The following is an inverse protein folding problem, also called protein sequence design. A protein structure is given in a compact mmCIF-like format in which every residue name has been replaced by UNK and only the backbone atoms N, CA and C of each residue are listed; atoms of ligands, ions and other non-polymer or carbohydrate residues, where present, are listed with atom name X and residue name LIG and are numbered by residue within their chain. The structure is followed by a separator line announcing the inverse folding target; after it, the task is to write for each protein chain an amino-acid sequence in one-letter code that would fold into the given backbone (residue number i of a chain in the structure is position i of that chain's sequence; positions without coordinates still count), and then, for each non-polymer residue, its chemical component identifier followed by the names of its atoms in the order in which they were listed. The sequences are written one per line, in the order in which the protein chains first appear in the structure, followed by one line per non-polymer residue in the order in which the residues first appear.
data_IF_942271860882
#
_entry.id   IF_942271860882
#
_cell.length_a   1.000
_cell.length_b   1.000
_cell.length_c   1.000
_cell.angle_alpha   90.00
_cell.angle_beta   90.00
_cell.angle_gamma   90.00
#
_symmetry.space_group_name_H-M   'P 1'
#
loop_
_entity.id
_entity.type
_entity.pdbx_description
1 polymer ?
#
# COMPACT_ATOMS: atom_id res chain seq x y z
N UNK A 1 -14.96 37.85 3.02
CA UNK A 1 -14.57 36.85 3.94
C UNK A 1 -15.46 35.45 3.55
N UNK A 2 -14.70 34.76 2.66
CA UNK A 2 -15.15 33.66 2.47
C UNK A 2 -15.47 32.68 3.66
N UNK A 3 -16.32 31.88 4.07
CA UNK A 3 -16.82 31.44 5.13
C UNK A 3 -16.39 30.07 4.64
N UNK A 4 -15.34 29.82 5.31
CA UNK A 4 -14.60 28.11 5.37
C UNK A 4 -15.64 27.39 5.80
N UNK A 5 -16.28 26.81 5.07
CA UNK A 5 -17.65 25.38 5.67
C UNK A 5 -16.13 24.51 6.37
N UNK A 6 -16.48 24.22 7.17
CA UNK A 6 -16.30 23.55 8.70
C UNK A 6 -16.29 22.19 8.15
N UNK A 7 -15.35 20.75 7.66
CA UNK A 7 -14.82 19.58 7.14
C UNK A 7 -15.96 19.23 8.35
N UNK A 8 -17.23 18.11 7.70
CA UNK A 8 -17.54 17.81 8.42
C UNK A 8 -16.72 16.76 9.34
N UNK A 9 -16.89 16.66 11.04
CA UNK A 9 -16.17 16.61 12.03
C UNK A 9 -15.81 15.19 11.62
N UNK A 10 -16.88 14.22 11.16
CA UNK A 10 -16.84 12.95 10.44
C UNK A 10 -15.81 12.61 9.51
N UNK A 11 -15.50 13.04 9.21
CA UNK A 11 -14.45 13.23 7.59
C UNK A 11 -12.85 13.62 7.76
N UNK A 12 -12.48 14.41 8.71
CA UNK A 12 -11.03 14.90 9.27
C UNK A 12 -10.56 13.70 10.01
N UNK A 13 -11.64 12.62 10.35
CA UNK A 13 -10.96 11.69 11.56
C UNK A 13 -10.28 10.36 9.93
N UNK A 14 -10.66 10.47 8.76
CA UNK A 14 -10.22 9.65 8.14
C UNK A 14 -9.20 10.57 6.79
N UNK A 15 -8.99 11.56 6.99
CA UNK A 15 -8.06 12.56 6.56
C UNK A 15 -6.51 12.18 7.74
N UNK A 16 -6.00 11.46 7.05
CA UNK A 16 -4.44 11.79 7.35
C UNK A 16 -3.87 12.72 6.31
N UNK A 17 -3.91 13.93 6.70
CA UNK A 17 -3.10 14.98 6.05
C UNK A 17 -1.83 15.15 5.31
N UNK A 18 -1.37 14.34 6.26
CA UNK A 18 0.61 14.28 5.84
C UNK A 18 0.35 12.52 5.37
N UNK A 19 0.94 12.22 4.51
CA UNK A 19 1.47 10.91 4.03
C UNK A 19 2.74 10.65 5.15
N UNK A 20 3.09 9.68 4.66
CA UNK A 20 4.49 9.08 5.47
C UNK A 20 5.57 10.04 4.40
N UNK A 21 6.41 10.52 4.98
CA UNK A 21 7.30 11.04 4.25
C UNK A 21 8.22 10.11 3.69
N UNK A 22 7.89 9.48 2.69
CA UNK A 22 8.41 8.67 2.04
C UNK A 22 8.91 9.15 0.56
N UNK A 23 10.33 8.89 0.03
CA UNK A 23 10.46 9.37 -1.31
C UNK A 23 10.29 8.52 -2.13
N UNK A 24 10.21 8.59 -3.66
CA UNK A 24 10.40 7.60 -4.38
C UNK A 24 11.41 6.62 -4.55
N UNK A 25 12.06 7.15 -4.48
CA UNK A 25 13.51 5.83 -4.09
C UNK A 25 13.96 5.58 -2.59
N UNK A 26 12.97 5.69 -1.67
CA UNK A 26 12.84 4.60 -0.17
C UNK A 26 12.28 3.35 -0.80
N UNK A 27 11.38 3.55 -1.73
CA UNK A 27 10.60 2.39 -2.14
C UNK A 27 11.90 1.36 -3.12
N UNK A 28 12.37 0.33 -2.37
CA UNK A 28 12.82 -0.76 -2.74
C UNK A 28 12.60 -1.75 -4.24
N UNK A 29 13.26 -1.96 -4.88
CA UNK A 29 12.32 -2.69 -6.21
C UNK A 29 11.31 -2.29 -6.85
N UNK A 30 10.22 -2.79 -7.22
CA UNK A 30 8.94 -2.94 -7.78
C UNK A 30 9.14 -2.39 -8.64
N UNK A 31 9.99 -2.22 -9.90
CA UNK A 31 10.07 -1.38 -10.85
C UNK A 31 9.62 -1.64 -11.51
N UNK A 32 8.26 -2.63 -11.71
CA UNK A 32 7.63 -2.50 -12.96
C UNK A 32 6.08 -2.36 -12.54
N UNK A 33 5.98 -1.89 -11.17
CA UNK A 33 4.61 -1.18 -10.83
C UNK A 33 4.96 -0.05 -10.48
N UNK A 34 6.78 0.20 -10.08
CA UNK A 34 6.67 2.01 -10.20
C UNK A 34 6.38 2.61 -11.44
N UNK A 35 6.67 1.76 -12.78
CA UNK A 35 6.58 1.92 -14.33
C UNK A 35 5.35 2.22 -14.40
N UNK A 36 4.36 1.13 -14.41
CA UNK A 36 3.05 1.49 -14.13
C UNK A 36 2.46 2.66 -13.57
N UNK A 37 2.95 3.20 -12.18
CA UNK A 37 2.20 4.09 -11.54
C UNK A 37 2.89 5.25 -12.16
N UNK A 38 3.74 5.41 -13.20
CA UNK A 38 4.25 6.68 -13.35
C UNK A 38 3.81 6.92 -14.40
N UNK A 39 3.73 6.04 -15.68
CA UNK A 39 2.40 5.81 -16.41
C UNK A 39 0.82 6.43 -16.44
N UNK A 40 0.84 5.81 -15.91
CA UNK A 40 -1.14 6.32 -14.86
C UNK A 40 -1.40 7.18 -14.65
N UNK A 41 -0.32 7.93 -13.51
CA UNK A 41 -0.33 9.00 -12.65
C UNK A 41 0.86 10.15 -12.90
N UNK A 42 1.90 10.20 -12.86
CA UNK A 42 2.81 11.43 -12.45
C UNK A 42 3.09 11.43 -14.07
N UNK A 43 3.04 10.66 -15.51
CA UNK A 43 3.10 11.73 -16.51
C UNK A 43 1.88 12.43 -16.91
N UNK A 44 0.97 11.49 -16.84
CA UNK A 44 -0.55 12.44 -17.25
C UNK A 44 -0.49 13.71 -16.18
N UNK A 45 -0.23 13.72 -14.78
CA UNK A 45 0.06 14.84 -13.97
C UNK A 45 0.64 16.04 -14.71
N UNK A 46 1.97 16.05 -15.47
CA UNK A 46 3.24 16.52 -15.81
C UNK A 46 2.81 16.91 -16.92
N UNK A 47 1.76 16.62 -17.79
CA UNK A 47 1.72 16.57 -19.32
C UNK A 47 0.63 16.32 -19.85
N UNK A 48 -0.67 16.81 -19.33
CA UNK A 48 -2.06 16.60 -19.70
C UNK A 48 -2.63 16.70 -20.96
N UNK A 49 -1.63 17.45 -21.40
CA UNK A 49 -1.70 17.58 -23.33
C UNK A 49 -1.38 16.61 -23.93
N UNK A 50 -0.69 15.73 -23.45
CA UNK A 50 -0.34 14.23 -24.10
C UNK A 50 -1.45 12.93 -24.04
N UNK A 51 -2.62 13.54 -23.33
CA UNK A 51 -3.40 12.55 -23.00
C UNK A 51 -4.84 12.66 -23.28
N UNK A 52 -5.07 13.19 -24.76
CA UNK A 52 -6.42 13.42 -25.31
C UNK A 52 -7.47 12.53 -25.15
N UNK A 53 -7.01 11.44 -25.08
CA UNK A 53 -7.97 10.22 -24.78
C UNK A 53 -7.87 10.16 -22.92
N UNK A 54 -7.76 10.81 -22.35
CA UNK A 54 -7.87 10.35 -21.16
C UNK A 54 -7.20 9.30 -20.29
N UNK A 55 -6.80 8.93 -19.39
CA UNK A 55 -5.91 8.14 -18.16
C UNK A 55 -6.35 7.63 -17.31
N UNK A 56 -6.36 6.50 -16.12
CA UNK A 56 -6.40 6.07 -15.44
C UNK A 56 -6.80 6.74 -13.99
N UNK A 57 -7.61 6.14 -13.29
CA UNK A 57 -8.16 7.40 -12.17
C UNK A 57 -8.23 6.36 -11.05
N UNK A 58 -8.96 4.94 -11.51
CA UNK A 58 -8.55 3.75 -10.43
C UNK A 58 -7.72 3.23 -10.80
N UNK A 59 -6.92 3.18 -9.76
CA UNK A 59 -6.01 1.77 -9.92
C UNK A 59 -5.70 0.77 -8.71
N UNK A 60 -5.85 -0.40 -9.26
CA UNK A 60 -5.89 -1.65 -8.12
C UNK A 60 -4.38 -2.38 -7.65
N UNK A 61 -3.85 -1.82 -6.51
CA UNK A 61 -2.67 -2.51 -6.16
C UNK A 61 -2.72 -3.56 -5.13
N UNK A 62 -2.53 -5.28 -6.11
CA UNK A 62 -2.97 -6.45 -5.25
C UNK A 62 -1.57 -7.07 -5.53
N UNK A 63 -1.20 -7.93 -4.11
CA UNK A 63 -0.35 -8.69 -4.32
C UNK A 63 -0.08 -9.49 -2.59
N UNK A 64 0.71 -10.17 -2.53
CA UNK A 64 1.13 -10.43 -1.09
C UNK A 64 0.88 -9.38 -0.08
N UNK A 65 0.75 -9.91 0.86
CA UNK A 65 1.14 -9.27 2.23
C UNK A 65 2.66 -8.50 2.63
N UNK A 66 2.89 -7.43 3.19
CA UNK A 66 4.21 -6.91 3.63
C UNK A 66 4.70 -6.52 2.75
N UNK A 67 5.02 -6.81 0.90
CA UNK A 67 5.11 -6.17 0.00
C UNK A 67 5.04 -4.73 -0.53
N UNK A 68 4.71 -3.87 0.10
CA UNK A 68 4.82 -2.51 0.31
C UNK A 68 3.67 -2.03 -0.86
N UNK A 69 2.96 -2.37 -0.69
CA UNK A 69 1.79 -1.41 -1.87
C UNK A 69 0.99 -0.24 -1.02
N UNK A 70 0.97 -0.21 0.62
CA UNK A 70 0.56 0.85 1.34
C UNK A 70 1.73 1.61 0.98
N UNK A 71 3.49 1.39 1.26
CA UNK A 71 4.60 2.78 1.01
C UNK A 71 4.55 3.07 -0.36
N UNK A 72 4.25 1.94 -1.57
CA UNK A 72 3.85 2.25 -2.80
C UNK A 72 3.03 3.80 -2.87
N UNK A 73 2.15 3.68 -2.44
CA UNK A 73 1.02 4.67 -2.66
C UNK A 73 1.07 5.96 -1.64
N UNK A 74 1.53 5.78 -0.71
CA UNK A 74 2.46 6.87 0.15
C UNK A 74 3.41 7.97 -0.19
N UNK A 75 3.95 6.66 -1.31
CA UNK A 75 5.33 7.39 -2.47
C UNK A 75 5.16 8.42 -3.42
N UNK A 76 4.16 7.47 -4.36
CA UNK A 76 3.25 8.17 -5.10
C UNK A 76 3.13 9.35 -4.45
N UNK A 77 2.30 9.79 -3.16
CA UNK A 77 1.17 11.23 -2.89
C UNK A 77 2.19 11.89 -2.94
N UNK A 78 3.53 11.72 -2.07
CA UNK A 78 4.95 12.62 -2.37
C UNK A 78 5.42 13.05 -3.73
N UNK A 79 5.58 12.15 -5.00
CA UNK A 79 6.22 12.87 -5.74
C UNK A 79 5.36 13.75 -6.32
N UNK A 80 4.02 13.74 -6.61
CA UNK A 80 2.80 14.26 -7.25
C UNK A 80 2.45 16.13 -6.20
N UNK A 81 3.33 15.83 -4.97
CA UNK A 81 2.77 17.19 -3.98
C UNK A 81 0.95 16.88 -3.71
N UNK A 82 0.36 15.61 -3.08
CA UNK A 82 -0.50 15.09 -3.37
C UNK A 82 -1.21 15.25 -1.40
N UNK A 83 -2.25 15.42 -1.69
CA UNK A 83 -2.99 15.48 -0.14
C UNK A 83 -3.64 14.00 -0.30
N UNK A 84 -2.83 13.05 0.46
CA UNK A 84 -2.94 11.80 0.92
C UNK A 84 -4.07 11.04 1.55
N UNK A 85 -5.37 10.54 1.60
CA UNK A 85 -6.00 10.18 2.32
C UNK A 85 -6.24 8.87 2.66
N UNK A 86 -5.30 8.28 3.33
CA UNK A 86 -5.22 6.64 3.32
C UNK A 86 -6.77 6.80 4.47
N UNK A 87 -7.24 5.50 3.71
CA UNK A 87 -8.63 5.50 4.35
C UNK A 87 -8.59 3.87 4.53
N UNK A 88 -8.81 3.00 5.54
CA UNK A 88 -9.09 1.30 6.18
C UNK A 88 -10.29 1.19 5.77
N UNK A 89 -10.81 0.18 4.61
CA UNK A 89 -11.66 -0.33 4.10
C UNK A 89 -13.05 -1.09 5.10
N UNK A 90 -12.35 -1.66 6.00
CA UNK A 90 -12.55 -1.92 7.30
C UNK A 90 -13.48 -0.70 8.49
N UNK A 91 -12.61 0.15 8.68
CA UNK A 91 -13.13 1.34 9.31
C UNK A 91 -14.71 2.10 8.62
N UNK A 92 -14.40 2.17 7.42
CA UNK A 92 -15.96 2.88 6.80
C UNK A 92 -17.00 2.01 6.99
N UNK A 93 -16.85 0.65 7.49
CA UNK A 93 -17.82 -0.20 7.80
C UNK A 93 -18.34 -0.37 8.78
N UNK A 94 -17.48 -0.77 10.20
CA UNK A 94 -17.25 -0.72 11.62
C UNK A 94 -18.19 0.58 12.58
N UNK A 95 -17.46 1.82 11.96
CA UNK A 95 -18.19 2.73 12.89
C UNK A 95 -19.10 3.15 13.12
N UNK A 96 -20.24 3.42 12.34
CA UNK A 96 -21.74 3.27 12.22
C UNK A 96 -22.43 2.89 11.54
N UNK A 97 -23.23 1.74 12.23
CA UNK A 97 -24.57 0.67 12.11
C UNK A 97 -25.23 1.41 10.97
N UNK A 98 -25.10 1.90 9.32
CA UNK A 98 -26.01 1.90 8.27
C UNK A 98 -25.68 3.65 7.90
N UNK A 99 -24.41 4.05 8.63
CA UNK A 99 -23.80 4.93 7.76
C UNK A 99 -22.71 5.01 6.16
N UNK A 100 -22.12 3.75 6.38
CA UNK A 100 -21.27 3.56 5.22
C UNK A 100 -21.25 4.27 3.82
N UNK A 101 -22.52 4.49 3.66
CA UNK A 101 -22.83 5.36 2.37
C UNK A 101 -22.37 6.59 2.55
N UNK A 102 -22.58 7.79 3.84
CA UNK A 102 -22.32 8.83 4.31
C UNK A 102 -20.85 8.79 4.52
N UNK A 103 -20.04 8.11 4.75
CA UNK A 103 -18.87 7.90 5.00
C UNK A 103 -17.94 8.11 3.60
N UNK A 104 -18.42 7.37 2.79
CA UNK A 104 -17.32 7.02 1.52
C UNK A 104 -17.83 8.59 0.87
N UNK A 105 -19.25 8.84 0.82
CA UNK A 105 -19.63 10.27 -0.16
C UNK A 105 -18.66 11.50 0.30
N UNK A 106 -18.54 11.50 2.05
CA UNK A 106 -17.80 12.38 2.93
C UNK A 106 -16.23 12.65 2.23
N UNK A 107 -15.46 11.38 2.65
CA UNK A 107 -14.32 11.54 1.55
C UNK A 107 -13.81 11.83 0.31
N UNK A 108 -14.76 11.62 -0.06
CA UNK A 108 -14.87 12.23 -2.02
C UNK A 108 -15.32 13.96 -1.97
N UNK A 109 -16.31 13.92 -0.83
CA UNK A 109 -16.72 15.28 -0.64
C UNK A 109 -15.11 16.25 -0.58
N UNK A 110 -14.85 15.42 0.51
CA UNK A 110 -13.41 16.28 0.93
C UNK A 110 -12.50 16.55 -0.04
N UNK A 111 -11.98 15.25 -1.08
CA UNK A 111 -11.30 15.13 -1.63
C UNK A 111 -11.68 16.32 -3.02
N UNK A 112 -12.89 16.59 -3.30
CA UNK A 112 -12.98 17.73 -4.14
C UNK A 112 -12.78 19.03 -3.76
N UNK A 113 -13.16 19.39 -2.39
CA UNK A 113 -12.58 20.19 -1.55
C UNK A 113 -11.11 20.62 -1.86
N UNK A 114 -10.10 19.67 -1.31
CA UNK A 114 -8.77 19.70 -1.80
C UNK A 114 -8.64 20.20 -3.42
N UNK A 115 -8.53 19.51 -3.95
CA UNK A 115 -8.84 19.69 -5.44
C UNK A 115 -9.59 20.71 -5.72
N UNK A 116 -10.31 21.49 -5.33
CA UNK A 116 -10.84 23.04 -5.60
C UNK A 116 -9.94 23.81 -5.05
N UNK A 117 -9.33 23.61 -4.24
CA UNK A 117 -8.24 24.27 -4.08
C UNK A 117 -6.40 24.44 -4.92
N UNK A 118 -6.59 23.52 -5.75
CA UNK A 118 -5.35 23.52 -6.91
C UNK A 118 -4.66 22.46 -6.40
N UNK A 119 -4.73 21.75 -5.54
CA UNK A 119 -4.13 19.83 -4.91
C UNK A 119 -4.53 18.89 -5.55
N UNK A 120 -3.52 18.27 -5.81
CA UNK A 120 -4.48 16.98 -6.40
C UNK A 120 -4.40 16.04 -5.51
N UNK A 121 -4.98 14.72 -5.19
CA UNK A 121 -5.23 14.57 -3.95
C UNK A 121 -5.44 12.84 -4.26
N UNK A 122 -4.58 11.82 -3.44
CA UNK A 122 -4.73 10.27 -3.70
C UNK A 122 -5.58 9.51 -2.54
N UNK A 123 -6.44 9.08 -2.81
CA UNK A 123 -7.21 8.38 -1.97
C UNK A 123 -7.05 6.70 -2.15
N UNK A 124 -6.61 6.71 -0.84
CA UNK A 124 -5.71 5.55 -0.59
C UNK A 124 -6.47 4.49 0.06
N UNK A 125 -7.49 3.41 -0.16
CA UNK A 125 -8.15 2.49 0.41
C UNK A 125 -7.50 1.23 0.26
N UNK A 126 -7.16 0.97 1.53
CA UNK A 126 -6.59 -0.68 2.22
C UNK A 126 -7.77 -1.72 2.25
N UNK A 127 -7.40 -2.78 2.54
CA UNK A 127 -7.90 -4.20 2.85
C UNK A 127 -8.96 -3.91 2.17
N UNK A 128 -9.09 -3.69 0.52
CA UNK A 128 -10.43 -2.98 -0.12
C UNK A 128 -11.38 -4.43 -0.40
N UNK A 129 -10.50 -5.05 -0.26
CA UNK A 129 -11.59 -6.66 -0.28
C UNK A 129 -12.44 -6.85 0.59
N UNK A 130 -12.27 -6.12 1.41
CA UNK A 130 -13.25 -5.98 3.00
C UNK A 130 -14.79 -5.51 2.76
N UNK A 131 -14.91 -4.41 1.49
CA UNK A 131 -16.20 -3.78 1.34
C UNK A 131 -17.20 -4.92 0.19
N UNK A 132 -16.15 -6.33 -0.38
CA UNK A 132 -16.26 -6.87 -1.49
C UNK A 132 -16.93 -8.59 -0.22
N UNK A 133 -16.50 -8.57 0.61
CA UNK A 133 -16.77 -9.80 1.73
C UNK A 133 -18.25 -10.05 1.70
N UNK A 134 -18.70 -11.21 1.53
CA UNK A 134 -20.22 -11.31 1.08
C UNK A 134 -19.88 -11.74 3.10
N UNK A 135 -20.94 -11.30 3.80
CA UNK A 135 -20.74 -12.24 5.25
C UNK A 135 -22.26 -12.51 5.71
N UNK A 136 -21.87 -13.52 5.84
CA UNK A 136 -23.77 -14.86 5.21
C UNK A 136 -24.29 -13.91 6.64
N UNK A 137 -23.87 -12.84 7.60
CA UNK A 137 -24.89 -12.65 8.62
C UNK A 137 -24.95 -11.07 8.51
N UNK A 138 -23.94 -10.11 8.03
CA UNK A 138 -24.55 -8.79 7.79
C UNK A 138 -25.62 -8.37 6.52
N UNK A 139 -26.38 -7.22 6.94
CA UNK A 139 -27.48 -7.05 6.06
C UNK A 139 -27.27 -5.89 5.19
N UNK A 140 -26.70 -5.83 4.31
CA UNK A 140 -26.70 -4.33 3.47
C UNK A 140 -25.52 -3.63 3.15
N UNK A 141 -24.76 -3.52 4.51
CA UNK A 141 -24.25 -2.18 4.78
C UNK A 141 -22.84 -2.03 3.69
N UNK A 142 -22.38 -3.61 3.45
CA UNK A 142 -20.90 -3.20 2.48
C UNK A 142 -21.71 -3.43 1.19
N UNK A 143 -22.26 -3.54 0.43
CA UNK A 143 -22.80 -3.80 -0.80
C UNK A 143 -23.60 -1.87 -1.12
N UNK A 144 -23.98 -1.25 0.37
CA UNK A 144 -24.06 0.03 -0.22
C UNK A 144 -22.86 0.90 -0.10
N UNK A 145 -21.78 0.53 0.88
CA UNK A 145 -20.73 1.17 0.58
C UNK A 145 -19.84 1.02 -0.60
N UNK A 146 -20.25 0.13 -1.10
CA UNK A 146 -19.55 -1.02 -2.42
C UNK A 146 -20.10 0.12 -3.17
N UNK A 147 -21.70 0.15 -3.49
CA UNK A 147 -22.13 1.13 -4.80
C UNK A 147 -22.21 2.69 -4.21
N UNK A 148 -22.09 2.87 -3.47
CA UNK A 148 -21.26 4.45 -3.06
C UNK A 148 -20.15 4.83 -3.68
N UNK A 149 -19.00 3.88 -3.81
CA UNK A 149 -17.48 4.10 -4.00
C UNK A 149 -18.19 3.95 -5.34
N UNK A 150 -18.43 2.85 -6.36
CA UNK A 150 -18.43 2.82 -7.77
C UNK A 150 -19.12 3.84 -8.18
N UNK A 151 -19.90 4.43 -7.60
CA UNK A 151 -21.05 6.01 -7.85
C UNK A 151 -20.20 7.12 -8.11
N UNK A 152 -19.00 7.43 -6.73
CA UNK A 152 -17.81 8.19 -6.77
C UNK A 152 -17.19 8.51 -7.88
N UNK A 153 -16.81 6.90 -7.85
CA UNK A 153 -15.75 6.64 -8.63
C UNK A 153 -15.78 6.50 -10.10
N UNK A 154 -16.93 6.94 -10.66
CA UNK A 154 -17.67 6.61 -11.92
C UNK A 154 -18.02 8.74 -12.28
N UNK A 155 -18.19 9.18 -10.99
CA UNK A 155 -17.90 10.46 -11.07
C UNK A 155 -16.39 11.43 -11.44
N UNK A 156 -15.86 10.43 -11.38
CA UNK A 156 -14.26 10.86 -12.01
C UNK A 156 -13.53 11.12 -13.24
N UNK A 157 -14.76 9.85 -13.58
CA UNK A 157 -14.20 9.86 -15.22
C UNK A 157 -15.05 10.54 -16.14
N UNK A 158 -16.04 11.45 -15.39
CA UNK A 158 -16.79 12.39 -16.23
C UNK A 158 -15.80 13.52 -17.50
N UNK A 159 -16.57 12.84 -18.43
CA UNK A 159 -15.62 13.41 -20.08
C UNK A 159 -15.78 14.81 -20.25
N UNK A 160 -15.65 16.15 -19.82
CA UNK A 160 -15.04 17.50 -19.18
C UNK A 160 -14.12 17.89 -18.55
N UNK A 161 -13.89 17.25 -17.05
CA UNK A 161 -12.65 17.50 -16.42
C UNK A 161 -12.08 17.12 -15.74
N UNK A 162 -10.81 17.26 -16.50
CA UNK A 162 -9.29 16.78 -16.06
C UNK A 162 -9.41 16.50 -14.38
N UNK A 163 -10.22 15.61 -13.96
CA UNK A 163 -9.78 16.01 -12.32
C UNK A 163 -9.06 15.20 -11.44
N UNK A 164 -8.27 15.60 -10.96
CA UNK A 164 -6.91 15.52 -10.08
C UNK A 164 -6.95 14.75 -9.24
N UNK A 165 -8.08 13.81 -9.49
CA UNK A 165 -8.34 12.91 -7.98
C UNK A 165 -7.97 11.63 -8.08
N UNK A 166 -7.52 10.84 -7.69
CA UNK A 166 -7.01 9.73 -8.40
C UNK A 166 -7.45 8.49 -6.84
N UNK A 167 -7.69 7.20 -6.81
CA UNK A 167 -8.20 6.22 -5.90
C UNK A 167 -7.13 4.79 -6.04
N UNK A 168 -6.68 5.22 -5.02
CA UNK A 168 -5.67 3.81 -5.34
C UNK A 168 -6.49 2.66 -4.15
N UNK A 169 -6.35 1.21 -5.12
CA UNK A 169 -6.61 0.63 -3.71
C UNK A 169 -6.22 -0.66 -3.81
N UNK A 170 -5.95 -1.25 -2.60
CA UNK A 170 -5.29 -2.50 -2.23
C UNK A 170 -5.31 -3.41 -1.58
N UNK A 171 -4.98 -4.59 -1.75
CA UNK A 171 -5.82 -6.32 -1.92
C UNK A 171 -5.16 -7.00 -1.92
N UNK A 172 -4.66 -7.86 -0.54
CA UNK A 172 -4.10 -9.17 -0.49
C UNK A 172 -5.10 -10.40 -1.43
N UNK A 173 -6.66 -9.98 -1.58
CA UNK A 173 -7.19 -11.13 -1.77
C UNK A 173 -7.91 -10.83 -2.96
N UNK A 174 -7.64 -10.56 -4.11
CA UNK A 174 -8.15 -10.32 -5.10
C UNK A 174 -9.34 -10.37 -6.47
N UNK A 175 -9.45 -12.02 -5.31
CA UNK A 175 -10.45 -12.80 -6.15
C UNK A 175 -11.79 -12.60 -5.30
N UNK A 176 -12.06 -11.97 -4.08
CA UNK A 176 -12.43 -11.65 -3.37
C UNK A 176 -13.48 -10.37 -3.94
N UNK A 177 -13.30 -10.02 -4.87
CA UNK A 177 -13.62 -8.57 -5.66
C UNK A 177 -14.44 -9.02 -7.21
N UNK A 178 -15.86 -8.28 -6.85
CA UNK A 178 -16.52 -8.95 -8.13
C UNK A 178 -16.22 -8.00 -9.70
N UNK A 179 -16.46 -8.36 -10.79
CA UNK A 179 -16.43 -7.75 -11.44
C UNK A 179 -16.80 -6.22 -11.67
N UNK A 180 -18.12 -6.32 -11.34
CA UNK A 180 -18.98 -4.50 -11.49
C UNK A 180 -17.44 -3.27 -11.07
N UNK A 181 -16.95 -4.09 -9.23
CA UNK A 181 -16.10 -3.53 -9.02
C UNK A 181 -14.82 -3.13 -9.71
N UNK A 182 -14.55 -4.21 -9.93
CA UNK A 182 -12.90 -4.29 -10.62
C UNK A 182 -12.87 -3.01 -11.92
N UNK A 183 -13.65 -3.24 -12.93
CA UNK A 183 -13.90 -2.38 -14.25
C UNK A 183 -13.66 -0.57 -13.56
N UNK A 184 -13.97 -0.61 -12.22
CA UNK A 184 -13.49 0.96 -12.01
C UNK A 184 -11.59 1.08 -11.71
N UNK A 185 -11.21 0.14 -11.55
CA UNK A 185 -9.85 0.15 -11.83
C UNK A 185 -9.23 -0.07 -13.15
N UNK A 186 -9.27 0.83 -13.88
CA UNK A 186 -8.49 0.64 -15.37
C UNK A 186 -7.31 0.10 -15.03
N UNK A 187 -6.43 0.43 -14.35
CA UNK A 187 -5.20 -0.28 -14.01
C UNK A 187 -5.19 -0.96 -13.19
N UNK A 188 -4.23 -2.07 -13.01
CA UNK A 188 -4.29 -3.58 -12.12
C UNK A 188 -2.75 -3.77 -12.34
N UNK A 189 -2.37 -3.65 -10.78
CA UNK A 189 -0.89 -3.35 -10.37
C UNK A 189 -0.29 -4.66 -9.56
N UNK A 190 0.33 -5.93 -10.15
CA UNK A 190 0.57 -6.68 -9.32
C UNK A 190 1.86 -6.80 -8.53
N UNK A 191 2.29 -6.22 -7.50
CA UNK A 191 3.09 -6.14 -6.53
C UNK A 191 3.35 -7.56 -6.18
N UNK A 192 4.70 -8.08 -6.47
CA UNK A 192 5.45 -9.36 -5.97
C UNK A 192 6.18 -9.45 -4.78
N UNK A 193 7.12 -10.60 -4.57
CA UNK A 193 7.62 -10.65 -3.82
C UNK A 193 8.92 -10.07 -4.26
N UNK A 194 9.58 -9.56 -3.63
CA UNK A 194 11.21 -9.11 -3.67
C UNK A 194 12.57 -10.14 -4.27
N UNK A 195 12.38 -9.46 -5.54
CA UNK A 195 13.78 -9.92 -6.11
C UNK A 195 14.59 -10.15 -5.48
N UNK A 196 15.91 -10.93 -5.70
CA UNK A 196 17.63 -11.17 -5.40
C UNK A 196 17.49 -9.96 -4.69
N UNK A 197 18.02 -8.91 -5.60
CA UNK A 197 18.54 -7.81 -5.87
C UNK A 197 17.18 -6.73 -4.92
N UNK A 198 16.06 -6.63 -4.84
CA UNK A 198 15.62 -6.27 -4.09
C UNK A 198 15.82 -6.83 -2.36
N UNK A 199 15.79 -7.80 -1.98
CA UNK A 199 16.23 -8.60 -0.98
C UNK A 199 17.22 -8.00 -0.74
N UNK A 200 18.34 -8.22 -1.27
CA UNK A 200 20.04 -6.99 -0.63
C UNK A 200 19.97 -6.13 -0.24
N UNK A 201 18.76 -5.31 -1.07
CA UNK A 201 18.48 -3.91 -0.73
C UNK A 201 17.83 -3.84 0.51
N UNK A 202 17.00 -4.28 0.32
CA UNK A 202 16.49 -4.22 1.74
C UNK A 202 16.97 -5.26 3.12
N UNK A 203 17.82 -6.10 3.30
CA UNK A 203 18.90 -6.36 4.00
C UNK A 203 20.16 -4.60 4.27
N UNK A 204 20.47 -4.41 3.19
CA UNK A 204 21.47 -3.40 3.49
C UNK A 204 20.87 -2.08 4.07
N UNK A 205 19.33 -2.00 3.45
CA UNK A 205 18.60 -1.09 4.03
C UNK A 205 18.11 -0.74 5.91
N UNK A 206 17.72 -2.43 5.87
CA UNK A 206 17.53 -2.37 7.17
C UNK A 206 18.43 -2.82 8.22
N UNK A 207 18.96 -3.97 8.02
CA UNK A 207 20.32 -4.44 9.21
C UNK A 207 21.64 -3.66 8.66
N UNK A 208 22.16 -2.56 7.58
CA UNK A 208 23.08 -1.55 7.69
C UNK A 208 22.64 -0.20 8.87
N UNK A 209 21.64 -0.42 9.50
CA UNK A 209 21.25 0.42 10.84
C UNK A 209 22.00 -0.38 12.04
N UNK A 210 22.26 -1.50 12.18
CA UNK A 210 22.58 -1.91 13.48
C UNK A 210 24.11 -2.22 13.41
N UNK A 211 24.68 -2.60 14.63
CA UNK A 211 25.88 -2.45 14.95
C UNK A 211 26.46 -4.30 14.22
N UNK A 212 26.76 -4.26 13.22
CA UNK A 212 27.23 -5.80 12.58
C UNK A 212 28.57 -5.47 12.65
N UNK A 213 29.02 -7.05 12.59
CA UNK A 213 30.12 -7.83 12.16
C UNK A 213 30.20 -7.54 10.63
N UNK A 214 31.89 -7.55 10.55
CA UNK A 214 32.34 -7.18 9.20
C UNK A 214 32.28 -8.04 8.18
N UNK A 215 32.19 -9.26 8.57
CA UNK A 215 31.52 -10.33 7.83
C UNK A 215 30.31 -10.67 7.50
N UNK A 216 29.34 -9.86 7.52
CA UNK A 216 27.77 -9.82 7.16
C UNK A 216 27.63 -9.94 5.71
N UNK A 217 27.31 -10.63 4.86
CA UNK A 217 27.06 -10.57 3.67
C UNK A 217 25.63 -10.74 3.30
N UNK A 218 24.94 -9.70 2.76
CA UNK A 218 23.80 -9.42 2.12
C UNK A 218 22.96 -9.98 1.51
N UNK A 219 24.70 -10.55 0.22
CA UNK A 219 24.49 -11.82 -1.13
C UNK A 219 23.84 -12.81 -0.34
N UNK A 220 24.41 -13.61 0.67
CA UNK A 220 23.99 -14.58 1.02
C UNK A 220 22.34 -14.79 1.81
N UNK A 221 22.87 -13.84 2.72
CA UNK A 221 21.02 -13.62 3.35
C UNK A 221 19.73 -13.37 2.64
N UNK A 222 19.90 -12.35 1.39
CA UNK A 222 19.17 -12.80 -0.20
C UNK A 222 19.13 -13.58 -0.46
N UNK A 223 19.98 -14.39 -0.69
CA UNK A 223 19.93 -16.21 -1.45
C UNK A 223 19.23 -17.05 -0.25
N UNK A 224 19.10 -16.98 1.12
CA UNK A 224 18.76 -17.75 1.88
C UNK A 224 17.10 -17.57 2.19
N UNK A 225 16.45 -15.98 1.78
CA UNK A 225 15.24 -15.61 2.41
C UNK A 225 14.66 -15.81 0.85
N UNK A 226 15.18 -16.71 -0.05
CA UNK A 226 13.75 -16.58 -1.11
C UNK A 226 12.65 -17.06 -0.95
N UNK A 227 11.21 -16.52 -1.50
CA UNK A 227 10.51 -16.59 -1.05
C UNK A 227 9.48 -15.57 0.18
N UNK A 228 10.70 -14.62 1.06
CA UNK A 228 10.03 -13.69 1.96
C UNK A 228 9.68 -12.26 1.35
N UNK A 229 9.16 -11.83 2.10
CA UNK A 229 8.34 -10.97 1.88
C UNK A 229 9.18 -9.77 2.41
N UNK A 230 9.03 -8.17 2.26
CA UNK A 230 9.89 -7.28 2.67
C UNK A 230 9.23 -7.63 4.25
N UNK A 231 8.52 -6.95 4.90
CA UNK A 231 7.80 -7.09 5.96
C UNK A 231 8.94 -8.61 6.63
N UNK A 232 8.98 -9.92 6.01
CA UNK A 232 9.59 -10.79 6.39
C UNK A 232 10.93 -10.34 7.00
N UNK A 233 11.61 -9.47 6.43
CA UNK A 233 13.17 -9.21 5.92
C UNK A 233 13.29 -8.29 7.15
N UNK A 234 12.42 -7.24 6.85
CA UNK A 234 12.40 -6.73 8.42
C UNK A 234 12.44 -6.82 10.12
N UNK A 235 10.95 -7.95 9.83
CA UNK A 235 11.24 -8.60 11.06
C UNK A 235 12.19 -9.21 11.40
N UNK A 236 12.63 -10.15 10.59
CA UNK A 236 14.32 -11.19 10.38
C UNK A 236 15.43 -10.06 11.07
N UNK A 237 15.43 -8.75 10.66
CA UNK A 237 16.38 -7.88 10.97
C UNK A 237 15.91 -7.26 12.49
N UNK A 238 14.59 -6.91 12.74
CA UNK A 238 14.51 -6.81 14.02
C UNK A 238 14.43 -8.05 15.39
N UNK A 239 14.13 -8.95 14.81
CA UNK A 239 14.40 -10.20 15.79
C UNK A 239 16.49 -10.53 15.92
N UNK A 240 17.37 -10.06 15.09
CA UNK A 240 18.41 -10.38 15.38
C UNK A 240 18.45 -9.21 16.52
N UNK A 241 18.57 -8.25 16.05
CA UNK A 241 18.45 -6.82 16.91
C UNK A 241 18.14 -7.12 18.26
N UNK A 242 17.01 -7.88 18.37
CA UNK A 242 16.64 -8.20 19.78
C UNK A 242 17.30 -9.40 20.15
N UNK A 243 17.56 -10.05 19.70
CA UNK A 243 18.31 -11.29 20.29
C UNK A 243 19.78 -10.98 20.75
N UNK A 244 20.20 -9.96 20.25
CA UNK A 244 21.62 -9.81 20.76
C UNK A 244 21.71 -8.31 21.87
N UNK A 245 20.58 -7.71 21.84
CA UNK A 245 19.80 -6.96 22.95
C UNK A 245 19.78 -7.61 24.11
N UNK A 246 18.58 -8.64 23.73
CA UNK A 246 18.65 -9.74 24.90
C UNK A 246 19.60 -10.40 25.70
N UNK A 247 20.77 -10.59 24.99
CA UNK A 247 21.46 -11.30 25.43
C UNK A 247 22.24 -10.38 26.36
N UNK A 248 22.84 -9.18 25.93
CA UNK A 248 23.23 -8.05 26.65
C UNK A 248 22.65 -7.94 28.03
N UNK A 249 21.34 -7.85 28.17
CA UNK A 249 20.96 -7.62 29.25
C UNK A 249 21.04 -9.00 30.46
N UNK A 250 20.97 -10.04 29.57
CA UNK A 250 21.01 -11.50 30.21
C UNK A 250 22.32 -11.61 31.06
N UNK A 251 23.26 -10.84 30.28
CA UNK A 251 24.44 -11.29 31.20
C UNK A 251 25.23 -10.11 32.09
N UNK A 252 24.28 -9.26 32.47
CA UNK A 252 24.32 -8.31 33.22
C UNK A 252 23.88 -7.25 33.06
N UNK A 253 24.45 -6.62 31.82
CA UNK A 253 24.83 -5.38 31.19
C UNK A 253 25.94 -4.55 31.25
N UNK A 254 26.64 -4.62 30.03
CA UNK A 254 27.58 -3.95 29.72
C UNK A 254 27.59 -2.18 29.33
N UNK A 255 29.09 -1.82 28.78
CA UNK A 255 28.93 -0.27 28.11
C UNK A 255 27.93 -1.01 26.76
N UNK A 256 28.52 -1.74 26.07
CA UNK A 256 27.92 -2.16 24.34
C UNK A 256 27.58 -3.21 23.96
N UNK A 257 26.52 -3.79 23.30
CA UNK A 257 25.82 -4.90 22.98
C UNK A 257 26.95 -5.39 22.12
N UNK A 258 27.54 -6.87 22.03
CA UNK A 258 28.49 -7.45 21.06
C UNK A 258 28.00 -6.89 19.50
N UNK A 259 28.77 -7.05 18.81
CA UNK A 259 28.24 -6.89 17.08
C UNK A 259 27.35 -8.17 16.68
N UNK A 260 26.46 -8.02 15.98
CA UNK A 260 25.50 -8.76 15.21
C UNK A 260 26.68 -9.80 14.15
N UNK A 261 26.27 -11.29 14.36
CA UNK A 261 26.91 -11.49 13.04
C UNK A 261 26.39 -12.33 12.16
N UNK A 262 26.54 -12.87 11.01
CA UNK A 262 25.87 -14.01 10.09
C UNK A 262 25.45 -14.86 10.69
N UNK A 263 25.83 -16.03 11.99
CA UNK A 263 25.32 -16.68 12.30
C UNK A 263 23.61 -16.27 13.46
N UNK A 264 23.84 -15.22 13.48
CA UNK A 264 22.65 -14.39 14.68
C UNK A 264 21.35 -14.52 13.41
N UNK A 265 21.42 -14.20 12.27
CA UNK A 265 20.91 -14.43 10.86
C UNK A 265 20.10 -15.14 10.40
N UNK A 266 21.41 -16.01 10.86
CA UNK A 266 21.13 -18.00 10.40
C UNK A 266 20.43 -18.52 10.94
N UNK A 267 20.50 -18.29 12.37
CA UNK A 267 19.09 -18.12 13.66
C UNK A 267 17.81 -18.35 13.24
N UNK A 268 17.89 -17.05 13.40
CA UNK A 268 16.45 -16.11 13.26
C UNK A 268 15.78 -16.84 12.02
N UNK A 269 16.49 -16.93 11.03
CA UNK A 269 16.22 -17.40 9.25
C UNK A 269 14.90 -18.76 9.47
N UNK A 270 16.40 -19.83 10.24
CA UNK A 270 15.99 -20.92 10.24
C UNK A 270 14.61 -21.40 11.24
N UNK A 271 14.30 -20.07 12.18
CA UNK A 271 13.04 -20.33 13.28
C UNK A 271 11.64 -19.98 12.11
N UNK A 272 12.24 -18.94 11.65
CA UNK A 272 11.34 -17.94 10.74
C UNK A 272 10.75 -18.84 9.55
N UNK A 273 9.44 -19.15 9.20
CA UNK A 273 9.36 -19.38 7.79
C UNK A 273 8.37 -18.38 7.05
N UNK A 274 8.47 -17.76 5.76
CA UNK A 274 8.07 -17.25 4.79
C UNK A 274 6.90 -16.98 5.11
N UNK A 275 6.31 -15.97 5.80
CA UNK A 275 4.75 -15.51 6.20
C UNK A 275 3.57 -15.66 4.34
N UNK A 276 4.43 -15.09 3.52
CA UNK A 276 3.47 -15.70 2.33
C UNK A 276 3.36 -17.04 1.79
N UNK A 277 2.16 -17.89 1.47
CA UNK A 277 1.90 -18.93 1.40
C UNK A 277 1.44 -19.22 -0.68
N UNK A 278 2.67 -20.20 -0.73
CA UNK A 278 2.24 -20.58 -1.96
C UNK A 278 0.97 -20.55 -2.66
N UNK A 279 0.13 -21.33 -2.28
CA UNK A 279 -1.13 -20.92 -3.35
C UNK A 279 -1.70 -20.08 -3.04
N UNK A 280 -1.80 -18.96 -2.09
CA UNK A 280 -2.05 -17.81 -2.30
C UNK A 280 -1.08 -17.17 -3.51
N UNK A 281 -0.12 -16.99 -3.62
CA UNK A 281 0.46 -16.26 -4.73
C UNK A 281 0.07 -17.33 -5.99
N UNK A 282 -0.19 -18.10 -5.98
CA UNK A 282 -0.73 -18.82 -7.91
C UNK A 282 -2.08 -18.72 -7.38
N UNK A 283 -3.09 -18.29 -6.39
CA UNK A 283 -4.39 -17.87 -7.06
C UNK A 283 -4.05 -16.18 -7.18
N UNK A 284 -3.02 -15.17 -6.78
CA UNK A 284 -2.56 -14.08 -7.48
C UNK A 284 -2.25 -14.16 -8.73
N UNK A 285 -1.71 -15.17 -9.27
CA UNK A 285 -0.91 -15.13 -10.73
C UNK A 285 -2.44 -15.62 -11.57
N UNK A 286 -2.93 -16.36 -11.14
CA UNK A 286 -4.00 -17.00 -11.59
C UNK A 286 -5.29 -15.56 -11.94
N UNK A 287 -5.35 -14.80 -11.11
CA UNK A 287 -5.96 -13.65 -11.12
C UNK A 287 -5.46 -12.32 -11.84
N UNK A 288 -4.24 -12.24 -12.18
CA UNK A 288 -3.58 -11.57 -12.53
C UNK A 288 -3.55 -11.44 -14.28
N UNK A 289 -3.49 -13.05 -14.49
CA UNK A 289 -3.35 -13.07 -15.99
C UNK A 289 -4.96 -13.44 -16.48
N UNK A 290 -6.26 -13.61 -15.54
CA UNK A 290 -7.23 -13.44 -15.91
C UNK A 290 -7.94 -11.69 -16.17
N UNK A 291 -7.63 -11.08 -15.21
CA UNK A 291 -7.87 -9.50 -15.02
C UNK A 291 -6.74 -8.92 -15.95
N UNK A 292 -5.76 -9.17 -16.31
CA UNK A 292 -4.87 -8.28 -16.73
C UNK A 292 -5.43 -7.36 -17.85
N UNK A 293 -4.45 -6.01 -17.24
CA UNK A 293 -4.85 -4.65 -17.91
C UNK A 293 -3.69 -4.51 -19.10
N UNK A 294 -3.60 -4.54 -20.14
CA UNK A 294 -2.75 -4.49 -20.85
C UNK A 294 -1.81 -3.06 -20.58
#
# INVERSE_FOLDING_TARGET
VQKTEKIPEAAEEYVIENPPPIKWDDVIGLEQAKKAIMESIIYPMKRPDLFPLGWPRGILLFGPPGCGKTMLAAAVANEIDAVFMHVDASLIMSKWLGESEKNVSAIFKTAREYEASGKPVIIFIDEVDSLTAVRINEVGGEARARNQLIKEMDGLLDKGRHSMIYVLAATNKPWLLDEPFIRRFQKRIYIDLPSYEARVKLFEHYAGKLNLDDNVEFGELARVTNGYSAADIHSICMEVQMKVVSEFFESGGGDEPRKIRMEDFFEVIRKRKPSVDLDGIKKMLEWAEKFRTH
#
